data_IF_570649734441
#
_entry.id   IF_570649734441
#
_cell.length_a   1.000
_cell.length_b   1.000
_cell.length_c   1.000
_cell.angle_alpha   90.00
_cell.angle_beta   90.00
_cell.angle_gamma   90.00
#
_symmetry.space_group_name_H-M   'P 1'
#
loop_
_entity.id
_entity.type
_entity.pdbx_description
1 polymer ?
#
# COMPACT_ATOMS: atom_id res chain seq x y z
N UNK A 1 -3.68 0.54 26.51
CA UNK A 1 -3.29 1.93 26.46
C UNK A 1 -1.95 2.19 26.51
N UNK A 2 -0.63 1.86 27.18
CA UNK A 2 0.36 1.73 27.51
C UNK A 2 1.29 0.85 26.62
N UNK A 3 0.75 -0.51 26.38
CA UNK A 3 0.89 -1.30 25.39
C UNK A 3 1.17 -0.97 24.18
N UNK A 4 -0.43 -0.63 23.53
CA UNK A 4 -0.45 -0.03 22.14
C UNK A 4 0.27 0.88 21.73
N UNK A 5 0.67 1.48 22.74
CA UNK A 5 1.35 2.79 21.96
C UNK A 5 2.83 2.31 21.87
N UNK A 6 3.83 1.43 23.26
CA UNK A 6 4.54 0.62 22.14
C UNK A 6 4.57 -0.12 21.22
N UNK A 7 3.72 -1.07 20.76
CA UNK A 7 3.53 -1.77 19.70
C UNK A 7 3.82 -0.33 18.15
N UNK A 8 3.17 0.44 18.39
CA UNK A 8 2.64 1.82 17.67
C UNK A 8 3.91 2.12 17.29
N UNK A 9 4.80 2.41 18.63
CA UNK A 9 6.31 2.83 18.07
C UNK A 9 7.69 2.12 17.37
N UNK A 10 7.23 0.87 17.81
CA UNK A 10 7.70 -0.40 17.21
C UNK A 10 7.53 -0.67 16.03
N UNK A 11 6.18 -0.12 15.51
CA UNK A 11 6.09 -0.50 13.78
C UNK A 11 6.42 0.69 12.79
N UNK A 12 6.66 1.97 13.65
CA UNK A 12 7.21 2.55 12.83
C UNK A 12 7.97 2.77 12.85
N UNK A 13 9.02 2.61 14.02
CA UNK A 13 10.40 2.63 14.13
C UNK A 13 11.35 1.47 13.13
N UNK A 14 10.71 -0.07 13.04
CA UNK A 14 10.98 -0.59 12.04
C UNK A 14 10.29 0.00 10.58
N UNK A 15 9.69 0.29 10.34
CA UNK A 15 9.35 1.23 8.37
C UNK A 15 9.98 2.03 8.17
N UNK A 16 10.31 2.95 9.61
CA UNK A 16 11.19 4.35 8.77
C UNK A 16 12.74 3.93 8.75
N UNK A 17 13.11 2.66 9.20
CA UNK A 17 14.28 1.95 9.06
C UNK A 17 14.38 1.64 7.89
N UNK A 18 13.48 0.49 7.43
CA UNK A 18 12.94 0.10 6.03
C UNK A 18 13.24 1.26 4.78
N UNK A 19 12.53 2.35 5.07
CA UNK A 19 12.35 3.71 4.17
C UNK A 19 13.69 3.78 3.72
N UNK A 20 14.49 4.02 5.23
CA UNK A 20 15.91 4.85 5.26
C UNK A 20 16.39 4.13 3.89
N UNK A 21 16.75 2.75 4.38
CA UNK A 21 17.23 1.69 3.50
C UNK A 21 16.69 1.69 1.69
N UNK A 22 15.28 1.91 1.60
CA UNK A 22 14.63 1.99 -0.14
C UNK A 22 15.35 3.63 -0.30
N UNK A 23 15.91 4.72 0.39
CA UNK A 23 15.99 5.86 -0.04
C UNK A 23 17.45 5.71 -0.19
N UNK A 24 18.21 4.68 0.45
CA UNK A 24 19.57 4.36 -0.41
C UNK A 24 19.40 3.84 -1.75
N UNK A 25 18.74 3.12 -2.38
CA UNK A 25 18.70 2.66 -3.90
C UNK A 25 17.63 3.74 -4.57
N UNK A 26 16.41 4.13 -3.96
CA UNK A 26 15.16 5.07 -4.66
C UNK A 26 15.11 6.24 -4.29
N UNK A 27 16.28 7.24 -4.36
CA UNK A 27 16.23 8.02 -3.46
C UNK A 27 15.16 9.74 -3.75
N UNK A 28 15.07 9.23 -5.24
CA UNK A 28 13.39 10.52 -5.57
C UNK A 28 12.43 10.20 -5.59
N UNK A 29 11.45 11.03 -5.14
CA UNK A 29 10.11 10.35 -5.27
C UNK A 29 9.41 10.32 -7.00
N UNK A 30 9.74 9.17 -8.35
CA UNK A 30 9.51 9.29 -9.08
C UNK A 30 8.47 7.86 -9.73
N UNK A 31 8.58 7.74 -10.60
CA UNK A 31 7.74 6.39 -10.95
C UNK A 31 8.07 5.18 -10.99
N UNK A 32 9.73 5.01 -10.60
CA UNK A 32 11.05 3.77 -10.29
C UNK A 32 10.52 3.81 -9.14
N UNK A 33 10.46 5.09 -7.60
CA UNK A 33 10.28 4.61 -6.66
C UNK A 33 9.26 3.76 -6.29
N UNK A 34 8.02 4.77 -6.96
CA UNK A 34 6.59 4.07 -6.66
C UNK A 34 5.94 2.81 -7.12
N UNK A 35 6.43 2.52 -8.32
CA UNK A 35 6.29 1.25 -8.75
C UNK A 35 7.25 0.27 -8.01
N UNK A 36 7.58 0.78 -6.75
CA UNK A 36 8.81 -0.74 -6.05
C UNK A 36 8.10 -0.61 -4.89
N UNK A 37 7.64 0.88 -4.50
CA UNK A 37 6.49 0.40 -3.61
C UNK A 37 5.42 -0.34 -3.05
N UNK A 38 4.63 -0.15 -4.52
CA UNK A 38 3.46 -0.80 -4.59
C UNK A 38 3.69 -2.14 -4.61
N UNK A 39 4.77 -3.01 -5.44
CA UNK A 39 4.92 -4.16 -4.81
C UNK A 39 5.04 -4.50 -3.64
N UNK A 40 5.66 -3.81 -3.14
CA UNK A 40 6.38 -3.79 -1.30
C UNK A 40 4.73 -3.88 -0.24
N UNK A 41 3.99 -2.91 -0.65
CA UNK A 41 2.78 -2.92 -0.08
C UNK A 41 1.56 -3.64 -0.40
N UNK A 42 1.47 -4.07 -1.63
CA UNK A 42 0.46 -4.77 -2.09
C UNK A 42 1.00 -6.38 -1.67
N UNK A 43 2.18 -6.40 -1.58
CA UNK A 43 2.40 -7.65 -0.97
C UNK A 43 2.40 -8.11 0.54
N UNK A 44 2.31 -6.95 1.24
CA UNK A 44 1.36 -6.77 2.75
C UNK A 44 0.40 -7.12 2.63
N UNK A 45 -0.87 -7.21 1.54
CA UNK A 45 -1.97 -7.20 1.98
C UNK A 45 -2.41 -8.74 1.87
N UNK A 46 -1.73 -9.13 0.37
CA UNK A 46 -1.66 -10.89 -0.10
C UNK A 46 -1.62 -11.41 1.02
N UNK A 47 -0.19 -11.15 1.80
CA UNK A 47 0.48 -12.01 3.24
C UNK A 47 -0.78 -12.14 4.37
N UNK A 48 -1.02 -10.87 4.77
CA UNK A 48 -2.45 -10.37 5.49
C UNK A 48 -3.53 -11.45 5.37
N UNK A 49 -4.08 -11.49 3.89
CA UNK A 49 -4.81 -12.35 3.14
C UNK A 49 -4.65 -13.55 3.43
N UNK A 50 -3.33 -14.28 3.14
CA UNK A 50 -3.16 -15.75 3.43
C UNK A 50 -3.26 -16.14 4.80
N UNK A 51 -2.64 -15.15 5.52
CA UNK A 51 -2.61 -15.89 7.10
C UNK A 51 -4.07 -16.10 7.32
N UNK A 52 -5.40 -14.86 7.10
CA UNK A 52 -6.55 -15.02 7.45
C UNK A 52 -7.36 -15.94 6.89
N UNK A 53 -7.10 -16.68 5.75
CA UNK A 53 -7.44 -17.79 5.14
C UNK A 53 -7.66 -18.86 6.02
N UNK A 54 -5.69 -18.45 6.78
CA UNK A 54 -5.73 -20.10 6.92
C UNK A 54 -5.99 -20.22 8.58
N UNK A 55 -6.19 -19.01 8.73
CA UNK A 55 -6.76 -18.91 10.33
C UNK A 55 -8.76 -19.06 10.77
N UNK A 56 -8.76 -18.38 9.14
CA UNK A 56 -10.56 -18.75 9.23
C UNK A 56 -10.82 -20.50 8.83
N UNK A 57 -9.90 -20.92 8.14
CA UNK A 57 -9.93 -22.37 7.78
C UNK A 57 -9.70 -23.28 8.80
N UNK A 58 -8.99 -22.82 9.80
CA UNK A 58 -8.60 -23.52 10.91
C UNK A 58 -9.65 -23.48 11.95
N UNK A 59 -10.65 -22.40 12.04
CA UNK A 59 -11.79 -22.18 12.89
C UNK A 59 -11.44 -21.45 14.15
N UNK A 60 -10.49 -20.67 14.08
CA UNK A 60 -9.85 -19.96 15.00
C UNK A 60 -10.76 -18.22 15.00
N UNK A 61 -11.27 -18.32 13.85
CA UNK A 61 -12.66 -16.87 14.03
C UNK A 61 -13.61 -16.75 14.42
N UNK A 62 -13.65 -16.66 15.71
CA UNK A 62 -14.73 -16.90 17.05
C UNK A 62 -15.66 -15.35 16.58
N UNK A 63 -14.80 -14.37 15.98
CA UNK A 63 -15.95 -13.24 16.22
C UNK A 63 -16.32 -12.74 14.97
N UNK A 64 -15.92 -12.73 13.86
CA UNK A 64 -15.89 -12.42 12.38
C UNK A 64 -14.73 -11.50 12.36
N UNK A 65 -13.81 -11.45 12.45
CA UNK A 65 -13.04 -10.30 12.77
C UNK A 65 -11.93 -10.89 11.82
N UNK A 66 -11.39 -12.16 12.00
CA UNK A 66 -10.95 -12.39 10.99
C UNK A 66 -10.99 -12.31 9.50
N UNK A 67 -12.71 -12.73 9.72
CA UNK A 67 -13.40 -12.51 8.05
C UNK A 67 -13.18 -10.81 7.78
N UNK A 68 -13.70 -9.91 8.83
CA UNK A 68 -13.77 -8.67 7.99
C UNK A 68 -12.37 -7.77 7.60
N UNK A 69 -11.43 -8.52 8.72
CA UNK A 69 -9.79 -7.78 8.16
C UNK A 69 -9.62 -8.83 6.57
N UNK A 70 -10.04 -9.71 6.60
CA UNK A 70 -9.75 -10.60 4.98
C UNK A 70 -10.39 -10.02 3.56
N UNK A 71 -11.67 -9.64 4.17
CA UNK A 71 -12.72 -8.68 3.20
C UNK A 71 -11.77 -6.94 2.78
N UNK A 72 -11.49 -6.67 3.62
CA UNK A 72 -10.72 -5.45 3.81
C UNK A 72 -9.33 -5.90 2.86
N UNK A 73 -8.58 -6.82 3.64
CA UNK A 73 -7.16 -6.88 2.83
C UNK A 73 -7.05 -7.16 1.09
N UNK A 74 -8.29 -7.68 0.95
CA UNK A 74 -8.54 -8.09 -0.64
C UNK A 74 -9.51 -6.79 -0.92
N UNK A 75 -9.66 -6.24 -0.70
CA UNK A 75 -10.08 -4.76 -1.02
C UNK A 75 -8.85 -4.05 -1.58
N UNK A 76 -7.91 -3.53 -0.10
CA UNK A 76 -6.83 -3.03 -0.69
C UNK A 76 -5.69 -3.30 -1.48
N UNK A 77 -5.72 -5.24 -1.81
CA UNK A 77 -4.94 -5.78 -2.54
C UNK A 77 -5.39 -4.96 -4.08
N UNK A 78 -6.55 -5.18 -3.88
CA UNK A 78 -6.90 -4.72 -5.16
C UNK A 78 -6.57 -3.50 -5.89
N UNK A 79 -6.73 -2.60 -4.69
CA UNK A 79 -6.56 -0.78 -4.78
C UNK A 79 -5.02 -0.81 -5.33
N UNK A 80 -4.12 -1.38 -4.37
CA UNK A 80 -2.50 -1.78 -4.41
C UNK A 80 -2.15 -2.13 -5.90
N UNK A 81 -2.93 -3.18 -6.39
CA UNK A 81 -2.41 -3.97 -7.30
C UNK A 81 -3.01 -2.68 -9.00
N UNK A 82 -3.54 -1.68 -8.35
CA UNK A 82 -4.03 -0.86 -10.05
C UNK A 82 -2.68 0.53 -9.59
N UNK A 83 -2.78 0.67 -8.82
CA UNK A 83 -1.33 1.66 -8.12
C UNK A 83 0.29 1.29 -8.90
N UNK A 84 0.34 -0.27 -8.71
CA UNK A 84 1.51 -0.99 -9.45
C UNK A 84 1.07 -1.08 -11.05
N UNK A 85 0.12 -1.16 -11.20
CA UNK A 85 0.03 -1.09 -12.46
C UNK A 85 -0.08 -0.06 -13.35
N UNK A 86 -0.56 1.39 -12.79
CA UNK A 86 0.07 2.81 -13.46
C UNK A 86 1.45 2.87 -13.59
N UNK A 87 2.13 2.62 -11.99
CA UNK A 87 3.58 2.80 -12.15
C UNK A 87 4.60 1.63 -12.62
N UNK A 88 4.42 0.65 -12.85
CA UNK A 88 5.14 -0.25 -13.02
C UNK A 88 5.05 -0.80 -14.78
N UNK A 89 3.57 -0.75 -15.50
CA UNK A 89 3.57 -0.91 -16.70
C UNK A 89 2.97 -0.19 -17.29
N UNK A 90 2.20 1.00 -16.95
CA UNK A 90 1.85 2.19 -17.76
C UNK A 90 2.99 3.01 -18.26
N UNK A 91 3.88 3.69 -16.85
CA UNK A 91 4.95 4.68 -17.01
C UNK A 91 6.38 3.75 -17.18
N UNK A 92 5.97 2.15 -17.05
CA UNK A 92 7.50 1.83 -17.09
C UNK A 92 8.13 1.96 -16.24
N UNK A 93 8.23 1.91 -15.02
CA UNK A 93 9.04 2.59 -14.02
C UNK A 93 9.99 1.44 -13.53
N UNK A 94 9.64 0.23 -13.37
CA UNK A 94 10.32 -1.04 -13.17
C UNK A 94 11.77 -1.38 -14.64
N UNK A 95 11.56 -0.97 -15.65
CA UNK A 95 12.40 -1.46 -16.53
C UNK A 95 13.79 -1.68 -16.74
N UNK A 96 14.57 -1.41 -15.44
CA UNK A 96 15.71 -2.29 -15.08
C UNK A 96 15.71 -3.34 -14.43
N UNK A 97 16.50 -4.52 -14.62
CA UNK A 97 16.60 -5.87 -14.15
C UNK A 97 16.50 -5.60 -12.57
N UNK A 98 17.76 -4.88 -12.47
CA UNK A 98 18.31 -4.56 -11.13
C UNK A 98 17.03 -4.15 -10.01
N UNK A 99 16.04 -3.03 -10.27
CA UNK A 99 15.11 -2.48 -9.78
C UNK A 99 13.70 -3.98 -9.40
N UNK A 100 13.17 -4.15 -10.60
CA UNK A 100 12.79 -5.40 -10.65
C UNK A 100 13.07 -6.70 -9.66
N UNK A 101 14.59 -7.34 -10.05
CA UNK A 101 14.95 -8.28 -8.85
C UNK A 101 15.09 -7.53 -7.25
N UNK A 102 15.08 -6.61 -6.85
CA UNK A 102 15.10 -5.74 -5.79
C UNK A 102 13.57 -6.07 -5.07
N UNK A 103 12.99 -5.11 -6.00
CA UNK A 103 12.07 -5.01 -5.25
C UNK A 103 11.10 -6.71 -5.03
N UNK A 104 10.89 -7.16 -5.89
CA UNK A 104 10.54 -8.47 -5.49
C UNK A 104 11.07 -9.24 -4.33
N UNK A 105 12.55 -9.27 -4.21
CA UNK A 105 13.01 -9.93 -3.04
C UNK A 105 12.70 -9.09 -1.35
N UNK A 106 12.80 -8.02 -1.48
CA UNK A 106 12.33 -6.68 -0.69
C UNK A 106 10.86 -7.58 -0.09
N UNK A 107 10.07 -7.71 -1.22
CA UNK A 107 8.42 -8.27 -1.22
C UNK A 107 8.59 -9.45 -0.48
N UNK A 108 8.93 -10.57 -1.21
CA UNK A 108 9.28 -11.56 -0.43
C UNK A 108 9.56 -11.40 1.24
N UNK A 109 10.44 -10.69 1.51
CA UNK A 109 10.91 -10.82 2.75
C UNK A 109 9.31 -9.84 3.47
N UNK A 110 9.13 -8.79 3.27
CA UNK A 110 8.26 -8.22 3.78
C UNK A 110 6.76 -8.87 3.76
N UNK A 111 6.53 -10.08 2.70
CA UNK A 111 5.51 -10.92 2.57
C UNK A 111 5.60 -11.82 4.23
N UNK A 112 6.61 -12.31 4.66
CA UNK A 112 6.94 -13.43 5.58
C UNK A 112 6.69 -12.72 7.18
N UNK A 113 7.09 -11.26 6.78
CA UNK A 113 7.01 -10.29 8.10
C UNK A 113 5.50 -10.54 8.42
N UNK A 114 4.96 -10.00 7.41
CA UNK A 114 3.28 -9.54 7.92
C UNK A 114 2.41 -10.80 7.74
N UNK A 115 2.94 -11.73 6.97
CA UNK A 115 1.78 -13.30 7.59
C UNK A 115 2.65 -13.59 8.68
N UNK A 116 3.40 -14.14 9.55
CA UNK A 116 3.73 -14.28 10.68
C UNK A 116 3.51 -13.38 11.63
N UNK A 117 3.44 -12.32 11.68
CA UNK A 117 2.73 -10.91 12.22
C UNK A 117 1.25 -11.07 12.12
N UNK A 118 0.52 -11.60 11.14
CA UNK A 118 -0.78 -11.60 11.28
C UNK A 118 -1.33 -12.79 12.44
N UNK A 119 -0.58 -13.73 12.11
CA UNK A 119 -0.79 -15.04 12.52
C UNK A 119 -0.58 -15.10 14.18
N UNK A 120 0.11 -14.29 14.91
CA UNK A 120 0.42 -14.00 16.37
C UNK A 120 -0.05 -13.22 17.17
N UNK A 121 0.16 -11.93 16.03
CA UNK A 121 -0.42 -10.32 16.79
C UNK A 121 -0.92 -9.99 15.36
N UNK A 122 -2.03 -9.97 15.49
CA UNK A 122 -3.24 -8.54 14.29
C UNK A 122 -3.19 -7.27 14.64
N UNK A 123 -2.83 -6.73 15.67
CA UNK A 123 -2.92 -5.65 16.35
C UNK A 123 -1.90 -4.71 15.74
N UNK A 124 -0.39 -5.68 15.93
CA UNK A 124 0.84 -5.23 15.45
C UNK A 124 0.98 -5.08 14.15
N UNK A 125 0.51 -6.02 13.26
CA UNK A 125 0.08 -6.45 11.83
C UNK A 125 -0.39 -5.24 11.33
N UNK A 126 -1.98 -5.02 11.72
CA UNK A 126 -2.27 -3.55 11.39
C UNK A 126 -1.58 -2.20 11.58
N UNK A 127 -0.77 -1.67 12.73
CA UNK A 127 -0.27 -1.27 13.14
C UNK A 127 1.05 -1.07 11.92
N UNK A 128 1.76 -1.94 11.37
CA UNK A 128 2.78 -2.30 10.35
C UNK A 128 2.01 -1.86 8.99
N UNK A 129 0.84 -1.85 8.71
CA UNK A 129 0.02 -1.25 7.84
C UNK A 129 0.03 0.00 7.92
N UNK A 130 -0.20 0.48 8.68
CA UNK A 130 -0.72 2.10 8.90
C UNK A 130 0.48 2.54 9.06
N UNK A 131 1.98 2.20 9.07
CA UNK A 131 3.00 2.91 9.13
C UNK A 131 3.59 2.73 7.59
N UNK A 132 3.11 1.55 7.34
CA UNK A 132 3.32 1.58 5.52
C UNK A 132 2.67 2.54 4.82
N UNK A 133 1.73 2.59 5.13
CA UNK A 133 0.58 3.59 4.61
C UNK A 133 1.26 4.87 4.61
N UNK A 134 1.49 5.13 5.74
CA UNK A 134 2.29 6.81 6.18
C UNK A 134 3.17 7.21 5.42
N UNK A 135 3.94 6.25 5.22
CA UNK A 135 5.16 6.39 4.39
C UNK A 135 4.83 6.28 2.35
N UNK A 136 4.18 6.00 2.16
CA UNK A 136 3.00 5.65 0.91
C UNK A 136 2.89 6.95 0.96
N UNK A 137 1.99 7.85 1.54
CA UNK A 137 1.57 9.13 1.33
C UNK A 137 2.42 10.16 1.55
N UNK A 138 3.35 10.07 2.02
CA UNK A 138 4.35 10.64 2.43
C UNK A 138 5.22 10.92 0.90
N UNK A 139 5.48 9.85 0.04
CA UNK A 139 6.06 9.66 -1.20
C UNK A 139 5.37 10.34 -2.66
N UNK A 140 3.73 9.58 -1.98
CA UNK A 140 3.48 10.81 -2.72
C UNK A 140 3.05 12.13 -3.38
N UNK A 141 2.96 12.31 -1.89
CA UNK A 141 3.23 14.07 -1.60
C UNK A 141 4.20 14.38 -2.14
N UNK A 142 5.48 13.82 -2.02
CA UNK A 142 6.72 14.42 -2.68
C UNK A 142 7.03 14.66 -4.09
N UNK A 143 6.46 13.50 -4.80
CA UNK A 143 5.96 13.18 -6.32
C UNK A 143 5.52 14.19 -6.65
N UNK A 144 4.15 14.89 -5.86
CA UNK A 144 3.78 15.85 -6.52
C UNK A 144 4.52 17.11 -6.49
N UNK A 145 5.72 17.21 -6.00
CA UNK A 145 6.50 18.27 -5.56
C UNK A 145 7.49 18.22 -5.89
N UNK A 146 8.23 16.94 -6.27
CA UNK A 146 9.94 16.99 -7.36
C UNK A 146 9.31 16.80 -8.94
N UNK A 147 7.86 16.11 -8.74
CA UNK A 147 8.00 15.85 -10.22
C UNK A 147 7.86 17.16 -11.25
N UNK A 148 8.14 17.13 -12.42
CA UNK A 148 7.83 18.82 -13.12
C UNK A 148 6.63 18.93 -13.28
N UNK A 149 6.36 20.03 -13.74
CA UNK A 149 5.20 20.27 -14.54
C UNK A 149 4.68 19.75 -15.61
N UNK A 150 5.91 19.45 -16.65
CA UNK A 150 5.68 19.00 -17.93
C UNK A 150 5.23 17.25 -17.62
N UNK A 151 5.58 16.71 -16.76
CA UNK A 151 5.35 15.17 -16.23
C UNK A 151 3.78 14.96 -15.56
N UNK A 152 3.90 15.97 -14.38
CA UNK A 152 2.10 16.16 -14.02
C UNK A 152 1.29 16.28 -14.79
N UNK A 153 1.37 17.42 -15.93
CA UNK A 153 -0.02 17.42 -16.71
C UNK A 153 0.41 17.09 -17.64
N UNK A 154 0.95 15.70 -17.97
CA UNK A 154 0.77 14.71 -18.74
C UNK A 154 -0.80 14.26 -18.91
N UNK A 155 -1.32 13.45 -19.91
CA UNK A 155 -3.02 12.74 -19.76
C UNK A 155 -2.91 11.78 -18.73
N UNK A 156 -4.21 11.55 -18.09
CA UNK A 156 -3.64 10.34 -17.06
C UNK A 156 -3.93 9.01 -18.20
N UNK A 157 -3.47 8.42 -17.38
CA UNK A 157 -2.56 6.88 -18.37
C UNK A 157 -3.80 5.47 -17.98
N UNK A 158 -3.91 5.24 -19.00
CA UNK A 158 -4.52 4.15 -19.23
C UNK A 158 -5.31 3.24 -18.33
N UNK A 159 -4.50 2.54 -17.43
CA UNK A 159 -4.83 1.99 -16.21
C UNK A 159 -5.60 3.01 -15.07
N UNK A 160 -5.48 3.82 -14.72
CA UNK A 160 -6.05 5.49 -13.97
C UNK A 160 -7.70 5.51 -14.60
N UNK A 161 -7.57 5.32 -16.07
CA UNK A 161 -8.78 5.58 -16.70
C UNK A 161 -9.82 4.42 -16.61
N UNK A 162 -8.99 3.04 -16.87
CA UNK A 162 -9.94 2.13 -16.36
C UNK A 162 -10.57 1.94 -15.11
N UNK A 163 -9.71 2.40 -14.08
CA UNK A 163 -10.05 2.17 -12.33
C UNK A 163 -11.15 3.07 -12.06
N UNK A 164 -10.85 4.36 -12.62
CA UNK A 164 -12.07 4.98 -12.03
C UNK A 164 -13.11 4.82 -12.97
N UNK A 165 -13.41 4.41 -14.33
CA UNK A 165 -14.59 3.56 -15.11
C UNK A 165 -15.32 2.36 -14.34
N UNK A 166 -14.72 1.77 -12.81
CA UNK A 166 -15.21 0.24 -12.34
C UNK A 166 -16.18 1.43 -11.48
N UNK A 167 -17.36 0.46 -11.27
CA UNK A 167 -18.64 1.03 -10.91
C UNK A 167 -18.13 0.96 -8.80
N UNK A 168 -17.31 0.23 -8.39
CA UNK A 168 -16.70 -0.13 -7.05
C UNK A 168 -15.26 0.34 -6.81
N UNK A 169 -14.36 0.90 -7.55
CA UNK A 169 -13.54 1.69 -7.67
C UNK A 169 -13.21 2.48 -6.25
N UNK A 170 -12.47 2.99 -5.90
CA UNK A 170 -12.62 3.70 -4.27
C UNK A 170 -12.70 4.81 -4.81
N UNK A 171 -12.04 5.90 -6.16
CA UNK A 171 -12.22 6.83 -6.58
C UNK A 171 -13.59 7.17 -7.26
N UNK A 172 -14.73 6.39 -7.73
CA UNK A 172 -15.74 6.51 -7.91
C UNK A 172 -16.29 6.02 -7.06
N UNK A 173 -16.12 5.25 -5.62
CA UNK A 173 -16.93 5.62 -4.65
C UNK A 173 -17.21 6.82 -3.85
N UNK A 174 -15.87 7.41 -3.58
CA UNK A 174 -15.79 8.48 -2.78
C UNK A 174 -15.95 9.66 -3.77
N UNK A 175 -16.66 9.49 -4.82
CA UNK A 175 -16.94 10.71 -5.93
C UNK A 175 -16.25 11.47 -6.45
N UNK A 176 -14.73 10.81 -6.61
CA UNK A 176 -13.66 11.82 -7.49
C UNK A 176 -13.93 12.12 -8.82
N UNK A 177 -13.90 13.00 -9.28
CA UNK A 177 -13.77 13.10 -11.07
C UNK A 177 -12.96 12.16 -11.87
N UNK A 178 -13.40 11.71 -12.91
CA UNK A 178 -11.93 11.26 -13.72
C UNK A 178 -10.75 12.30 -13.64
N UNK A 179 -10.12 11.38 -13.23
CA UNK A 179 -9.15 12.46 -13.66
C UNK A 179 -8.50 12.49 -14.81
N UNK A 180 -8.25 14.12 -15.17
CA UNK A 180 -7.40 13.86 -16.63
C UNK A 180 -6.01 13.96 -17.15
N UNK A 181 -5.27 14.42 -15.81
CA UNK A 181 -3.63 14.90 -15.40
C UNK A 181 -3.12 13.60 -14.73
N UNK A 182 -1.95 13.21 -14.66
CA UNK A 182 -1.15 12.52 -13.73
C UNK A 182 -1.10 13.03 -12.74
N UNK A 183 -1.30 14.69 -12.61
CA UNK A 183 -1.13 15.05 -11.13
C UNK A 183 -2.53 14.70 -9.86
N UNK A 184 -3.58 14.79 -11.51
CA UNK A 184 -4.94 14.11 -10.92
C UNK A 184 -4.83 12.79 -10.16
N UNK A 185 -4.20 11.64 -10.96
CA UNK A 185 -3.82 10.32 -10.87
C UNK A 185 -3.07 10.26 -9.27
N UNK A 186 -2.05 11.10 -9.04
CA UNK A 186 -1.56 10.76 -8.22
C UNK A 186 -2.00 11.91 -6.65
N UNK A 187 -2.71 12.46 -6.88
CA UNK A 187 -3.45 13.16 -5.66
C UNK A 187 -4.70 12.07 -5.34
N UNK A 188 -5.50 11.51 -6.45
CA UNK A 188 -6.19 10.53 -5.91
C UNK A 188 -5.47 9.22 -5.37
N UNK A 189 -4.33 8.90 -5.80
CA UNK A 189 -3.37 7.78 -5.43
C UNK A 189 -3.00 8.00 -3.62
N UNK A 190 -2.79 9.50 -3.34
CA UNK A 190 -2.99 10.16 -1.80
C UNK A 190 -3.84 9.86 -1.00
N UNK A 191 -5.00 9.95 -1.72
CA UNK A 191 -6.46 9.89 -0.61
C UNK A 191 -6.55 8.66 -0.38
N UNK A 192 -6.34 7.13 -1.45
CA UNK A 192 -6.21 5.88 -1.28
C UNK A 192 -5.78 5.30 -0.36
N UNK A 193 -4.19 6.29 -0.14
CA UNK A 193 -3.53 5.66 0.94
C UNK A 193 -3.43 6.56 2.19
N UNK A 194 -3.93 7.70 1.92
CA UNK A 194 -4.84 8.01 3.55
C UNK A 194 -5.98 7.52 4.06
N UNK A 195 -6.81 6.60 3.05
CA UNK A 195 -7.92 5.91 3.72
C UNK A 195 -7.47 4.74 4.31
N UNK A 196 -5.86 4.42 3.30
CA UNK A 196 -5.29 2.63 4.06
C UNK A 196 -5.23 2.99 5.34
N UNK A 197 -4.29 4.23 5.95
CA UNK A 197 -4.24 4.29 6.96
C UNK A 197 -5.02 4.53 7.73
N UNK A 198 -6.28 5.08 7.39
CA UNK A 198 -7.53 5.03 8.39
C UNK A 198 -8.14 3.67 8.84
N UNK A 199 -8.15 2.71 7.87
CA UNK A 199 -8.71 1.50 7.77
C UNK A 199 -7.62 0.41 8.69
N UNK A 200 -6.11 0.80 8.68
CA UNK A 200 -5.26 0.14 9.12
C UNK A 200 -5.18 0.56 10.64
N UNK A 201 -5.44 1.48 11.25
CA UNK A 201 -5.64 2.12 12.73
C UNK A 201 -6.58 1.84 12.68
N UNK A 202 -7.76 1.73 12.68
CA UNK A 202 -9.40 0.83 12.70
C UNK A 202 -8.79 -0.76 13.33
N UNK A 203 -8.46 -1.18 12.06
CA UNK A 203 -8.20 -2.01 12.62
C UNK A 203 -7.42 -2.73 13.84
N UNK A 204 -6.62 -2.07 14.28
CA UNK A 204 -5.69 -2.09 15.12
C UNK A 204 -6.31 -2.27 16.20
N UNK A 205 -7.48 -1.16 16.39
CA UNK A 205 -8.24 -0.85 17.85
C UNK A 205 -9.12 -1.74 17.97
N UNK A 206 -9.66 -2.32 17.09
CA UNK A 206 -10.70 -3.50 16.64
C UNK A 206 -10.30 -5.28 17.55
N UNK A 207 -8.68 -5.34 17.36
CA UNK A 207 -7.75 -6.38 18.36
C UNK A 207 -7.48 -6.61 19.37
#
# INVERSE_FOLDING_TARGET
>A
METQTRKAEVAHKLIETGESLLNIVWYRADERRAASLEIIARTAYTAEESACHYLETIGLDRKGRIRETLELACYQDTNEQTHEDIFARDLNGLKNWGDRFLARHIAVIIYWIFAITTLIDHELAALLGEAVEVEAVKTYRRMLIEQSDEWLNQPAVPTALRYWNKPNSMWRVRGDRQPASMREVVESIVKDESDHVHANAQKAIAF
#
